data_IF_921716031127
#
_entry.id   IF_921716031127
#
_cell.length_a   1.000
_cell.length_b   1.000
_cell.length_c   1.000
_cell.angle_alpha   90.00
_cell.angle_beta   90.00
_cell.angle_gamma   90.00
#
_symmetry.space_group_name_H-M   'P 1'
#
loop_
_entity.id
_entity.type
_entity.pdbx_description
1 polymer ?
#
# COMPACT_ATOMS: atom_id res chain seq x y z
N UNK A 1 26.17 -22.61 9.53
CA UNK A 1 25.29 -22.28 8.96
C UNK A 1 25.04 -20.87 9.45
N UNK A 2 25.33 -19.91 8.92
CA UNK A 2 25.41 -18.41 8.91
C UNK A 2 24.53 -18.12 9.98
N UNK A 3 25.10 -16.97 10.86
CA UNK A 3 24.33 -16.63 12.16
C UNK A 3 23.36 -14.91 11.74
N UNK A 4 22.21 -15.26 12.61
CA UNK A 4 21.18 -14.23 12.99
C UNK A 4 21.98 -13.10 12.24
N UNK A 5 23.26 -12.43 12.58
CA UNK A 5 23.47 -11.18 12.61
C UNK A 5 23.97 -10.91 11.05
N UNK A 6 24.75 -11.91 10.38
CA UNK A 6 24.96 -12.17 9.01
C UNK A 6 23.84 -11.60 7.98
N UNK A 7 22.74 -12.56 8.50
CA UNK A 7 21.62 -12.61 7.42
C UNK A 7 20.74 -11.22 7.47
N UNK A 8 20.64 -10.43 8.99
CA UNK A 8 20.67 -9.12 8.76
C UNK A 8 20.87 -7.97 8.24
N UNK A 9 22.23 -8.08 8.21
CA UNK A 9 23.32 -7.55 7.46
C UNK A 9 23.41 -7.87 6.05
N UNK A 10 22.98 -8.88 5.54
CA UNK A 10 22.76 -9.11 4.06
C UNK A 10 21.28 -8.41 3.99
N UNK A 11 20.77 -8.67 4.57
CA UNK A 11 19.17 -8.45 4.21
C UNK A 11 18.96 -6.71 4.24
N UNK A 12 19.62 -6.13 5.08
CA UNK A 12 19.53 -4.86 4.89
C UNK A 12 20.69 -4.22 3.76
N UNK A 13 21.76 -4.69 3.32
CA UNK A 13 22.43 -4.90 2.12
C UNK A 13 21.74 -4.32 0.87
N UNK A 14 20.45 -5.63 1.07
CA UNK A 14 19.50 -5.66 -0.09
C UNK A 14 18.67 -4.78 -0.21
N UNK A 15 18.27 -4.32 1.02
CA UNK A 15 17.00 -3.40 0.88
C UNK A 15 17.66 -2.21 0.07
N UNK A 16 19.04 -1.93 0.91
CA UNK A 16 19.75 -0.68 0.54
C UNK A 16 19.85 -0.59 -1.42
N UNK A 17 20.02 -1.76 -1.90
CA UNK A 17 20.44 -1.72 -3.33
C UNK A 17 19.11 -1.67 -3.99
N UNK A 18 17.58 -2.27 -3.59
CA UNK A 18 16.25 -1.71 -3.90
C UNK A 18 15.78 -0.60 -3.88
N UNK A 19 16.06 0.12 -2.99
CA UNK A 19 15.32 1.17 -2.06
C UNK A 19 16.53 2.66 -3.68
N UNK A 20 17.86 2.28 -3.96
CA UNK A 20 18.24 3.15 -5.09
C UNK A 20 18.30 2.43 -6.40
N UNK A 21 17.76 1.58 -7.12
CA UNK A 21 17.62 1.33 -8.16
C UNK A 21 16.79 1.85 -8.60
N UNK A 22 15.02 1.28 -7.50
CA UNK A 22 13.96 1.68 -7.37
C UNK A 22 13.06 3.66 -7.12
N UNK A 23 13.88 3.27 -6.69
CA UNK A 23 13.35 4.68 -5.82
C UNK A 23 12.88 4.84 -4.45
N UNK A 24 12.39 5.60 -3.43
CA UNK A 24 12.41 5.48 -2.31
C UNK A 24 11.09 5.22 -2.62
N UNK A 25 10.78 4.00 -1.36
CA UNK A 25 9.27 3.34 -1.28
C UNK A 25 9.07 2.01 -1.98
N UNK A 26 9.91 1.99 -2.71
CA UNK A 26 10.32 0.32 -3.58
C UNK A 26 9.89 -0.98 -2.84
N UNK A 27 10.24 -0.63 -1.71
CA UNK A 27 10.15 -1.80 -0.39
C UNK A 27 10.12 -1.25 0.92
N UNK A 28 8.92 -1.93 1.55
CA UNK A 28 8.43 -1.13 2.81
C UNK A 28 8.13 -2.31 3.28
N UNK A 29 8.28 -2.30 4.89
CA UNK A 29 7.58 -3.00 5.67
C UNK A 29 6.14 -2.98 5.95
N UNK A 30 5.25 -4.43 6.11
CA UNK A 30 3.85 -4.31 5.47
C UNK A 30 3.74 -4.14 7.46
N UNK A 31 3.04 -2.98 7.33
CA UNK A 31 2.83 -1.93 8.68
C UNK A 31 3.50 -0.90 8.87
N UNK A 32 4.47 -0.32 8.28
CA UNK A 32 5.27 1.40 8.39
C UNK A 32 4.11 2.25 7.58
N UNK A 33 3.03 1.99 7.05
CA UNK A 33 2.10 2.95 6.46
C UNK A 33 1.52 3.39 7.63
N UNK A 34 1.97 4.88 7.57
CA UNK A 34 0.93 5.71 8.54
C UNK A 34 -0.31 5.52 7.66
N UNK A 35 -1.57 5.16 8.39
CA UNK A 35 -2.79 4.94 7.92
C UNK A 35 -3.04 6.31 6.95
N UNK A 36 -2.90 5.74 5.55
CA UNK A 36 -3.03 6.71 4.76
C UNK A 36 -4.77 6.71 4.57
N UNK A 37 -4.76 8.27 5.23
CA UNK A 37 -6.23 8.70 5.13
C UNK A 37 -6.64 8.84 3.74
N UNK A 38 -7.72 7.79 3.54
CA UNK A 38 -8.05 7.35 2.38
C UNK A 38 -9.50 8.36 1.71
N UNK A 39 -9.12 9.52 1.24
CA UNK A 39 -9.98 10.39 0.79
C UNK A 39 -10.90 9.46 -0.20
N UNK A 40 -12.10 9.62 0.53
CA UNK A 40 -13.09 8.93 -0.46
C UNK A 40 -13.83 10.29 -0.90
N UNK A 41 -14.32 10.08 -2.50
CA UNK A 41 -15.40 10.50 -2.94
C UNK A 41 -16.93 9.78 -3.25
N UNK A 42 -17.58 10.57 -2.81
CA UNK A 42 -19.30 10.30 -2.53
C UNK A 42 -20.14 9.40 -3.84
N UNK A 43 -20.09 8.39 -4.29
CA UNK A 43 -20.36 7.54 -5.68
C UNK A 43 -22.01 8.31 -6.01
N UNK A 44 -22.57 9.67 -5.46
CA UNK A 44 -23.97 9.77 -5.44
C UNK A 44 -24.97 9.04 -4.77
N UNK A 45 -24.82 8.02 -4.17
CA UNK A 45 -25.83 7.00 -4.01
C UNK A 45 -25.64 6.70 -2.73
N UNK A 46 -26.29 7.02 -1.42
CA UNK A 46 -26.10 6.81 -0.15
C UNK A 46 -26.10 5.40 0.51
N UNK A 47 -26.97 4.25 -0.40
CA UNK A 47 -26.74 2.88 -0.13
C UNK A 47 -25.60 2.24 -0.88
N UNK A 48 -25.01 3.36 -1.86
CA UNK A 48 -24.01 2.25 -2.75
C UNK A 48 -22.35 2.95 -1.72
N UNK A 49 -22.64 3.85 -1.15
CA UNK A 49 -21.54 4.52 -0.73
C UNK A 49 -21.91 4.19 1.48
N UNK A 50 -22.65 3.83 1.65
CA UNK A 50 -22.26 2.62 2.93
C UNK A 50 -21.89 1.36 2.77
N UNK A 51 -22.75 0.33 1.70
CA UNK A 51 -21.54 -0.61 1.31
C UNK A 51 -20.64 -0.67 0.62
N UNK A 52 -19.72 0.42 0.62
CA UNK A 52 -18.30 0.63 0.81
C UNK A 52 -17.66 0.94 1.85
N UNK A 53 -18.10 0.75 2.78
CA UNK A 53 -17.57 1.31 4.07
C UNK A 53 -16.67 2.71 4.55
N UNK A 54 -16.36 2.54 3.23
CA UNK A 54 -15.48 4.25 3.48
C UNK A 54 -16.20 5.19 2.88
N UNK A 55 -17.02 5.21 2.57
CA UNK A 55 -18.21 6.55 2.10
C UNK A 55 -18.23 7.37 1.00
N UNK A 56 -17.77 6.03 -0.06
CA UNK A 56 -17.74 6.55 -1.42
C UNK A 56 -16.14 5.96 -2.23
N UNK A 57 -16.29 6.27 -3.21
CA UNK A 57 -14.53 5.72 -4.04
C UNK A 57 -12.89 6.29 -3.32
N UNK A 58 -12.48 5.38 -3.46
CA UNK A 58 -11.29 5.83 -2.74
C UNK A 58 -10.57 6.98 -3.93
N UNK A 59 -9.73 7.66 -3.52
CA UNK A 59 -9.26 8.24 -4.40
C UNK A 59 -7.83 8.00 -4.51
N UNK A 60 -7.43 8.16 -5.67
CA UNK A 60 -5.97 7.66 -5.83
C UNK A 60 -5.79 6.22 -6.31
N UNK A 61 -6.93 5.67 -6.38
CA UNK A 61 -7.11 3.92 -6.94
C UNK A 61 -7.88 3.35 -7.72
N UNK A 62 -7.43 3.05 -8.74
CA UNK A 62 -8.02 2.32 -9.90
C UNK A 62 -9.45 1.47 -9.16
N UNK A 63 -10.71 2.26 -9.55
CA UNK A 63 -12.31 1.93 -9.08
C UNK A 63 -12.11 0.90 -11.05
N UNK A 64 -12.79 -0.19 -10.83
CA UNK A 64 -13.38 -0.84 -12.14
C UNK A 64 -14.96 -1.20 -11.46
N UNK A 65 -15.74 -0.39 -12.61
CA UNK A 65 -17.40 -0.88 -12.53
C UNK A 65 -17.45 -2.16 -13.50
N UNK A 66 -17.84 -3.35 -13.53
CA UNK A 66 -18.01 -4.76 -13.88
C UNK A 66 -19.96 -4.14 -14.57
N UNK A 67 -19.68 -4.99 -15.85
CA UNK A 67 -21.26 -4.61 -15.90
C UNK A 67 -21.89 -5.91 -17.01
N UNK A 68 -22.11 -6.54 -16.70
CA UNK A 68 -22.70 -8.06 -17.88
C UNK A 68 -23.44 -7.32 -19.09
#
# INVERSE_FOLDING_TARGET
>A
MATQEEKQKALAAALGQIEKQFGKGSIMKLGDTKTLDVESISTGSLGLDVALGIGGLPMGRIVRNFRA
#
